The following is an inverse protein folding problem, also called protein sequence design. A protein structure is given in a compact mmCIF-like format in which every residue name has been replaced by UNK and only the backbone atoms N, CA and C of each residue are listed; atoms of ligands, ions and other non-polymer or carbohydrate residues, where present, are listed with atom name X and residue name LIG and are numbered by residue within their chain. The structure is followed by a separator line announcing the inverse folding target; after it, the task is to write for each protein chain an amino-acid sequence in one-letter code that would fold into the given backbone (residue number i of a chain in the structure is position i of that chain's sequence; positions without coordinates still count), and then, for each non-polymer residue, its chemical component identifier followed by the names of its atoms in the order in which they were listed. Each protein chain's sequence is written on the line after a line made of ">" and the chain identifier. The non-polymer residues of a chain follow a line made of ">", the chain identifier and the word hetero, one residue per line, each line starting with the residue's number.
data_IF_352502914869
#
_entry.id   IF_352502914869
#
_cell.length_a   1.000
_cell.length_b   1.000
_cell.length_c   1.000
_cell.angle_alpha   90.00
_cell.angle_beta   90.00
_cell.angle_gamma   90.00
#
_symmetry.space_group_name_H-M   'P 1'
#
loop_
_entity.id
_entity.type
_entity.pdbx_description
1 polymer ?
#
# COMPACT_ATOMS: atom_id res chain seq x y z
N UNK A 1 -35.84 -14.12 -22.18
CA UNK A 1 -34.81 -14.75 -22.66
C UNK A 1 -33.16 -14.50 -22.00
N UNK A 2 -33.47 -15.49 -21.20
CA UNK A 2 -32.41 -15.94 -19.89
C UNK A 2 -31.12 -16.26 -20.98
N UNK A 3 -30.05 -14.97 -21.89
CA UNK A 3 -28.61 -15.82 -22.12
C UNK A 3 -28.27 -16.91 -21.03
N UNK A 4 -28.03 -17.88 -21.24
CA UNK A 4 -27.30 -18.93 -20.61
C UNK A 4 -26.15 -18.63 -20.90
N UNK A 5 -24.98 -18.18 -20.27
CA UNK A 5 -23.54 -17.56 -19.93
C UNK A 5 -23.38 -19.09 -19.45
N UNK A 6 -22.42 -19.72 -20.55
CA UNK A 6 -21.85 -21.29 -19.99
C UNK A 6 -20.84 -20.77 -18.85
N UNK A 7 -20.56 -20.07 -18.54
CA UNK A 7 -19.39 -19.50 -17.47
C UNK A 7 -19.82 -18.37 -16.59
N UNK A 8 -20.29 -18.50 -15.10
CA UNK A 8 -21.21 -17.30 -14.66
C UNK A 8 -19.85 -16.91 -13.06
N UNK A 9 -19.60 -16.43 -13.05
CA UNK A 9 -19.09 -15.71 -11.86
C UNK A 9 -19.89 -14.72 -10.49
N UNK A 10 -19.81 -15.44 -9.70
CA UNK A 10 -21.12 -15.21 -8.72
C UNK A 10 -20.22 -14.40 -7.75
N UNK A 11 -20.34 -12.75 -6.94
CA UNK A 11 -19.88 -12.42 -5.85
C UNK A 11 -20.82 -11.65 -4.78
N UNK A 12 -20.95 -12.65 -3.96
CA UNK A 12 -21.32 -12.10 -2.58
C UNK A 12 -20.89 -11.22 -1.85
N UNK A 13 -21.29 -10.16 -2.20
CA UNK A 13 -20.74 -8.83 -1.33
C UNK A 13 -20.48 -9.17 0.26
N UNK A 14 -21.60 -9.50 0.55
CA UNK A 14 -22.24 -10.14 1.82
C UNK A 14 -20.96 -10.50 2.71
N UNK A 15 -20.29 -11.23 1.90
CA UNK A 15 -19.15 -12.65 2.65
C UNK A 15 -17.86 -11.54 2.40
N UNK A 16 -17.51 -10.29 1.60
CA UNK A 16 -16.56 -9.23 1.81
C UNK A 16 -16.32 -8.07 2.24
N UNK A 17 -18.28 -7.64 3.05
CA UNK A 17 -18.14 -7.30 4.27
C UNK A 17 -17.96 -7.87 5.61
N UNK A 18 -18.46 -9.68 5.58
CA UNK A 18 -18.03 -10.51 6.72
C UNK A 18 -16.72 -10.77 7.11
N UNK A 19 -15.37 -10.66 5.82
CA UNK A 19 -14.40 -10.48 5.63
C UNK A 19 -13.60 -9.33 6.35
N UNK A 20 -13.99 -8.40 6.14
CA UNK A 20 -13.33 -6.74 6.47
C UNK A 20 -13.86 -6.73 8.01
N UNK A 21 -15.41 -7.29 8.12
CA UNK A 21 -15.41 -7.18 9.95
C UNK A 21 -14.75 -7.68 10.58
N UNK A 22 -14.28 -9.35 10.28
CA UNK A 22 -13.39 -10.16 10.63
C UNK A 22 -12.18 -9.62 10.83
N UNK A 23 -11.48 -8.86 10.35
CA UNK A 23 -10.62 -8.70 9.97
C UNK A 23 -10.07 -6.89 10.87
N UNK A 24 -10.89 -6.04 10.96
CA UNK A 24 -11.23 -5.17 11.71
C UNK A 24 -11.45 -5.37 12.83
N UNK A 25 -11.88 -6.75 13.48
CA UNK A 25 -11.99 -7.25 15.00
C UNK A 25 -10.66 -7.35 15.63
N UNK A 26 -9.67 -7.63 14.80
CA UNK A 26 -8.13 -8.43 15.47
C UNK A 26 -7.60 -6.80 15.54
N UNK A 27 -8.04 -5.34 14.92
CA UNK A 27 -7.38 -4.08 15.23
C UNK A 27 -7.76 -3.57 16.33
N UNK A 28 -7.00 -2.19 16.53
CA UNK A 28 -7.06 -1.30 17.25
C UNK A 28 -7.82 -0.63 16.62
N UNK A 29 -8.74 0.32 16.78
CA UNK A 29 -9.57 1.32 16.55
C UNK A 29 -8.94 2.58 15.65
N UNK A 30 -7.96 3.13 16.01
CA UNK A 30 -6.79 3.80 15.37
C UNK A 30 -6.36 3.05 14.48
N UNK A 31 -6.44 2.03 14.15
CA UNK A 31 -5.55 1.01 13.14
C UNK A 31 -6.02 1.01 11.32
N UNK A 32 -5.36 1.82 10.60
CA UNK A 32 -5.82 2.11 9.44
C UNK A 32 -6.18 1.04 8.22
N UNK A 33 -7.66 0.33 7.21
CA UNK A 33 -7.53 -0.85 6.61
C UNK A 33 -7.12 0.50 5.16
N UNK A 34 -6.06 -1.07 4.46
CA UNK A 34 -6.00 -0.57 3.14
C UNK A 34 -6.40 -1.99 2.54
N UNK A 35 -7.14 -2.19 1.72
CA UNK A 35 -7.57 -3.21 1.20
C UNK A 35 -6.97 -3.19 -0.11
N UNK A 36 -6.50 -4.43 -0.66
CA UNK A 36 -5.82 -4.60 -1.89
C UNK A 36 -6.75 -5.39 -3.03
N UNK A 37 -7.06 -4.50 -4.18
CA UNK A 37 -7.84 -4.07 -4.98
C UNK A 37 -7.32 -5.03 -6.45
N UNK A 38 -5.90 -5.52 -6.62
CA UNK A 38 -5.38 -5.25 -7.59
C UNK A 38 -5.39 -6.39 -8.31
N UNK A 39 -5.06 -6.78 -9.85
CA UNK A 39 -5.48 -7.65 -10.67
C UNK A 39 -7.08 -8.27 -10.98
N UNK A 40 -7.90 -7.49 -10.79
CA UNK A 40 -9.16 -6.90 -10.94
C UNK A 40 -9.44 -7.88 -9.41
N UNK A 41 -9.41 -7.28 -8.06
CA UNK A 41 -9.75 -7.74 -7.04
C UNK A 41 -9.61 -9.29 -7.05
N UNK A 42 -8.31 -9.53 -7.31
CA UNK A 42 -8.06 -11.28 -7.36
C UNK A 42 -8.64 -11.77 -8.76
N UNK A 43 -8.87 -11.19 -9.67
CA UNK A 43 -10.07 -11.79 -10.43
C UNK A 43 -11.77 -12.16 -10.02
N UNK A 44 -11.93 -11.19 -9.74
CA UNK A 44 -13.56 -10.77 -9.23
C UNK A 44 -13.59 -9.72 -10.11
N UNK A 45 -14.12 -8.34 -9.62
CA UNK A 45 -14.87 -6.83 -9.96
C UNK A 45 -13.83 -5.93 -9.15
N UNK A 46 -12.85 -5.21 -9.57
CA UNK A 46 -12.55 -4.44 -9.06
C UNK A 46 -13.32 -3.17 -8.49
N UNK A 47 -13.41 -2.75 -9.44
CA UNK A 47 -14.95 -1.70 -9.17
C UNK A 47 -16.15 -2.04 -8.19
N UNK A 48 -16.58 -2.78 -8.38
CA UNK A 48 -18.09 -3.07 -7.86
C UNK A 48 -17.44 -3.52 -5.87
N UNK A 49 -16.56 -4.58 -6.17
CA UNK A 49 -15.63 -4.58 -4.77
C UNK A 49 -15.32 -3.30 -3.98
N UNK A 50 -14.37 -2.37 -4.81
CA UNK A 50 -13.93 -0.83 -4.14
C UNK A 50 -14.88 -0.25 -3.79
N UNK A 51 -16.07 0.06 -4.69
CA UNK A 51 -17.03 0.88 -4.49
C UNK A 51 -17.56 0.59 -3.18
N UNK A 52 -18.21 -0.76 -2.90
CA UNK A 52 -18.75 -1.67 -1.63
C UNK A 52 -17.64 -1.27 -0.24
N UNK A 53 -17.02 -1.96 -0.67
CA UNK A 53 -15.49 -1.39 0.28
C UNK A 53 -15.54 0.25 1.06
N UNK A 54 -15.15 0.91 -0.44
CA UNK A 54 -15.68 2.36 0.09
C UNK A 54 -17.00 2.75 1.12
N UNK A 55 -17.59 2.38 1.03
CA UNK A 55 -19.19 2.25 1.23
C UNK A 55 -19.33 1.74 2.86
N UNK A 56 -18.40 1.17 3.05
CA UNK A 56 -18.25 0.62 4.45
C UNK A 56 -17.02 1.16 5.26
N UNK A 57 -16.05 2.50 4.86
CA UNK A 57 -15.12 3.08 5.29
C UNK A 57 -14.25 2.49 5.26
N UNK A 58 -13.03 1.74 4.69
CA UNK A 58 -12.10 1.83 4.47
C UNK A 58 -11.19 3.03 4.10
N UNK A 59 -9.90 2.88 4.46
CA UNK A 59 -8.78 3.59 4.68
C UNK A 59 -8.41 4.29 3.24
N UNK A 60 -7.82 3.79 2.62
CA UNK A 60 -6.80 3.37 1.63
C UNK A 60 -7.26 2.12 0.44
N UNK A 61 -7.17 2.37 -0.73
CA UNK A 61 -6.81 0.92 -2.07
C UNK A 61 -5.61 1.01 -2.06
N UNK A 62 -5.13 -0.12 -2.52
CA UNK A 62 -3.98 -0.61 -3.25
C UNK A 62 -4.21 -1.34 -4.44
N UNK A 63 -3.33 -1.00 -5.59
CA UNK A 63 -3.67 -1.59 -6.84
C UNK A 63 -1.73 -1.31 -7.26
N UNK A 64 -1.94 -2.75 -8.24
CA UNK A 64 -0.61 -3.29 -8.77
C UNK A 64 0.25 -2.13 -9.48
N UNK A 65 -0.54 -1.50 -10.78
CA UNK A 65 -0.30 -0.27 -11.53
C UNK A 65 -1.08 0.86 -11.53
N UNK A 66 -0.84 1.95 -12.26
CA UNK A 66 -1.05 2.88 -12.25
C UNK A 66 -2.69 3.13 -13.25
N UNK A 67 -2.37 1.79 -14.22
CA UNK A 67 -3.95 1.79 -15.09
C UNK A 67 -5.19 1.82 -14.30
N UNK A 68 -4.56 0.36 -13.16
CA UNK A 68 -5.78 0.23 -12.45
C UNK A 68 -6.41 0.74 -11.41
N UNK A 69 -5.52 1.76 -10.97
CA UNK A 69 -5.77 3.14 -10.21
C UNK A 69 -6.89 3.84 -10.73
N UNK A 70 -6.44 4.42 -11.79
CA UNK A 70 -6.63 5.54 -13.24
C UNK A 70 -8.26 4.86 -13.29
N UNK A 71 -8.31 3.42 -13.44
CA UNK A 71 -10.27 2.82 -13.61
C UNK A 71 -10.85 2.73 -12.47
N UNK A 72 -10.54 3.20 -10.94
CA UNK A 72 -10.88 2.83 -10.19
C UNK A 72 -11.41 4.73 -10.03
N UNK A 73 -10.43 5.51 -10.39
CA UNK A 73 -10.83 6.72 -10.66
C UNK A 73 -11.49 7.40 -11.10
N UNK A 74 -12.04 6.41 -12.33
CA UNK A 74 -13.08 7.18 -13.38
C UNK A 74 -14.05 6.32 -13.29
N UNK A 75 -14.17 5.20 -12.23
CA UNK A 75 -15.15 5.14 -11.64
C UNK A 75 -16.02 5.53 -10.39
N UNK A 76 -15.28 6.53 -10.29
CA UNK A 76 -15.84 7.64 -9.03
C UNK A 76 -15.46 7.45 -7.69
N UNK A 77 -14.32 6.10 -6.82
CA UNK A 77 -13.73 5.98 -6.46
C UNK A 77 -12.57 7.53 -5.73
N UNK A 78 -13.10 7.93 -4.24
CA UNK A 78 -12.24 8.85 -3.67
C UNK A 78 -11.30 8.84 -2.74
N UNK A 79 -11.94 7.25 -2.21
CA UNK A 79 -10.51 6.91 -1.21
C UNK A 79 -9.16 7.19 -1.80
N UNK A 80 -8.30 7.56 -0.94
CA UNK A 80 -6.35 7.50 -1.27
C UNK A 80 -6.07 6.30 -1.79
N UNK A 81 -5.41 6.11 -3.03
CA UNK A 81 -5.17 4.75 -3.88
C UNK A 81 -3.77 4.50 -4.29
N UNK A 82 -2.94 3.62 -3.35
CA UNK A 82 -1.63 3.10 -3.04
C UNK A 82 -1.24 2.64 -4.55
N UNK A 83 -0.61 2.61 -5.49
CA UNK A 83 0.08 2.08 -6.84
C UNK A 83 1.38 1.78 -6.02
N UNK A 84 1.34 -0.02 -6.06
CA UNK A 84 2.66 -0.75 -6.04
C UNK A 84 3.74 -0.32 -7.11
N UNK A 85 3.39 -0.84 -7.57
CA UNK A 85 4.74 -0.86 -8.93
C UNK A 85 4.77 0.13 -9.91
N UNK A 86 4.62 1.55 -9.06
CA UNK A 86 4.42 2.72 -10.41
C UNK A 86 6.16 1.97 -11.32
N UNK A 87 5.32 2.30 -12.81
CA UNK A 87 6.43 2.49 -13.84
C UNK A 87 6.43 4.47 -14.19
N UNK A 88 7.66 4.09 -14.90
CA UNK A 88 8.01 5.92 -15.17
C UNK A 88 7.55 6.36 -16.50
N UNK A 89 7.01 5.45 -17.69
CA UNK A 89 6.31 6.16 -18.05
C UNK A 89 4.44 6.92 -17.94
N UNK A 90 4.39 5.91 -16.78
CA UNK A 90 2.99 6.97 -16.04
C UNK A 90 3.15 7.46 -15.07
N UNK A 91 4.56 7.77 -14.06
CA UNK A 91 4.39 8.64 -13.14
C UNK A 91 3.43 9.76 -13.31
N UNK A 92 3.07 10.53 -14.47
CA UNK A 92 2.55 11.86 -14.55
C UNK A 92 0.96 11.41 -14.30
N UNK A 93 0.47 10.04 -15.13
CA UNK A 93 -0.57 9.83 -15.00
C UNK A 93 -1.21 9.08 -13.67
N UNK A 94 0.14 9.32 -12.35
CA UNK A 94 -0.12 9.07 -10.90
C UNK A 94 -0.69 10.43 -10.35
N UNK A 95 -0.46 11.58 -10.68
CA UNK A 95 -0.85 12.68 -10.60
C UNK A 95 -1.56 13.61 -10.90
N UNK A 96 -1.95 13.16 -12.35
CA UNK A 96 -3.39 13.82 -12.97
C UNK A 96 -4.77 12.87 -12.49
N UNK A 97 -4.64 11.89 -11.84
CA UNK A 97 -5.07 11.06 -11.20
C UNK A 97 -5.47 10.85 -9.87
N UNK A 98 -5.07 11.93 -9.41
CA UNK A 98 -4.73 11.73 -7.39
C UNK A 98 -4.09 10.51 -6.81
N UNK A 99 -3.36 9.72 -7.58
CA UNK A 99 -2.80 8.48 -7.02
C UNK A 99 -1.86 8.40 -6.62
N UNK A 100 -1.12 7.50 -5.11
CA UNK A 100 -0.15 7.91 -4.59
C UNK A 100 0.87 6.53 -4.67
N UNK A 101 2.08 7.09 -5.40
CA UNK A 101 3.38 6.16 -5.80
C UNK A 101 4.02 5.39 -4.84
N UNK A 102 4.20 4.13 -4.66
CA UNK A 102 5.03 3.55 -4.14
C UNK A 102 6.28 3.84 -4.68
N UNK A 103 7.18 4.58 -3.78
CA UNK A 103 8.58 4.70 -4.28
C UNK A 103 9.99 3.77 -3.35
N UNK A 104 10.15 2.94 -4.32
CA UNK A 104 10.93 1.59 -3.83
C UNK A 104 11.96 1.31 -4.37
N UNK A 105 12.62 2.34 -5.16
CA UNK A 105 14.15 2.69 -5.23
C UNK A 105 14.79 3.64 -5.91
N UNK A 106 16.23 4.19 -5.49
CA UNK A 106 16.72 5.62 -6.62
C UNK A 106 16.23 6.07 -7.76
N UNK A 107 15.76 5.08 -8.75
CA UNK A 107 15.38 5.76 -9.55
C UNK A 107 13.99 6.09 -10.06
N UNK A 108 13.01 5.24 -9.37
CA UNK A 108 11.44 5.90 -9.48
C UNK A 108 10.88 6.83 -8.64
N UNK A 109 12.89 6.89 -7.54
CA UNK A 109 12.26 7.90 -6.26
C UNK A 109 12.88 9.21 -7.26
N UNK A 110 13.90 9.02 -7.76
CA UNK A 110 14.43 10.71 -8.55
C UNK A 110 13.77 11.27 -9.51
N UNK A 111 12.86 10.54 -10.37
CA UNK A 111 12.05 10.41 -11.60
C UNK A 111 10.79 10.59 -11.09
N UNK A 112 10.08 10.55 -10.40
CA UNK A 112 9.10 11.16 -9.60
C UNK A 112 8.96 12.23 -8.90
N UNK A 113 10.66 12.93 -8.09
CA UNK A 113 10.77 13.97 -7.79
C UNK A 113 10.34 14.90 -9.08
N UNK A 114 11.37 15.11 -10.38
CA UNK A 114 11.37 15.40 -11.64
C UNK A 114 9.83 15.80 -11.95
N UNK A 115 9.07 14.40 -12.19
CA UNK A 115 7.58 14.58 -12.66
C UNK A 115 6.85 15.70 -11.64
N UNK A 116 6.82 15.55 -10.31
CA UNK A 116 6.12 16.47 -9.41
C UNK A 116 6.66 18.04 -9.72
N UNK A 117 7.70 17.76 -9.48
CA UNK A 117 8.18 19.31 -9.72
C UNK A 117 8.00 20.50 -10.88
N UNK A 118 7.57 19.25 -12.42
CA UNK A 118 7.09 19.81 -13.40
C UNK A 118 5.76 20.17 -13.65
N UNK A 119 5.40 18.90 -12.45
CA UNK A 119 3.67 19.48 -12.53
C UNK A 119 2.97 20.19 -11.33
N UNK A 120 4.59 21.28 -10.91
CA UNK A 120 4.04 22.10 -9.73
C UNK A 120 3.64 21.31 -8.55
N UNK A 121 3.94 20.36 -8.20
CA UNK A 121 3.28 19.83 -6.83
C UNK A 121 4.06 20.24 -5.74
N UNK A 122 3.67 20.45 -4.49
CA UNK A 122 3.57 20.52 -3.30
C UNK A 122 3.09 19.65 -2.72
N UNK A 123 4.08 18.60 -1.29
CA UNK A 123 3.80 17.83 -0.51
C UNK A 123 2.94 16.70 -1.15
N UNK A 124 3.47 16.18 -2.22
CA UNK A 124 2.15 15.42 -2.46
C UNK A 124 2.51 14.05 -2.05
N UNK A 125 1.64 13.26 -1.88
CA UNK A 125 1.81 12.03 -0.89
C UNK A 125 2.27 10.44 -1.69
N UNK A 126 3.42 10.41 -1.09
CA UNK A 126 4.30 8.84 -1.39
C UNK A 126 4.22 8.16 -0.74
N UNK A 127 4.77 6.76 -0.65
CA UNK A 127 5.22 5.84 0.13
C UNK A 127 6.35 5.59 0.25
N UNK A 128 7.15 5.07 0.69
CA UNK A 128 8.32 4.70 0.90
C UNK A 128 8.64 2.79 1.45
N UNK A 129 8.71 2.20 0.37
CA UNK A 129 9.29 0.42 0.40
C UNK A 129 10.39 0.19 1.16
N UNK A 130 10.33 -0.23 2.51
CA UNK A 130 12.00 -0.93 2.39
C UNK A 130 11.97 -2.54 2.20
N UNK A 131 13.05 -3.07 2.63
CA UNK A 131 13.33 -4.55 2.08
C UNK A 131 13.45 -4.87 3.40
N UNK A 132 12.95 -5.90 3.89
CA UNK A 132 13.10 -6.56 5.32
C UNK A 132 13.38 -7.75 5.24
N UNK A 133 13.19 -8.24 4.33
CA UNK A 133 13.41 -10.10 3.71
C UNK A 133 12.30 -10.64 2.28
N UNK A 134 11.42 -10.31 2.13
CA UNK A 134 10.86 -10.16 0.95
C UNK A 134 11.98 -10.48 0.02
N UNK A 135 12.96 -9.84 -0.45
CA UNK A 135 13.81 -9.55 -1.25
C UNK A 135 12.70 -9.33 -2.93
N UNK A 136 11.94 -8.81 -3.33
CA UNK A 136 11.43 -8.33 -4.32
C UNK A 136 11.60 -6.88 -4.61
N UNK A 137 11.28 -5.54 -3.97
CA UNK A 137 10.93 -4.19 -3.94
C UNK A 137 11.57 -3.87 -2.63
N UNK A 138 11.70 -2.79 -2.52
CA UNK A 138 12.04 -2.06 -2.01
C UNK A 138 13.44 -1.35 -1.33
N UNK A 139 13.53 -0.28 -0.66
CA UNK A 139 15.43 0.34 -0.11
C UNK A 139 16.02 -0.46 0.94
N UNK A 140 16.96 -0.56 1.17
CA UNK A 140 17.71 -1.45 2.24
C UNK A 140 17.96 -0.20 3.98
N UNK A 141 17.73 -1.16 4.31
CA UNK A 141 18.22 -0.13 5.98
C UNK A 141 19.87 1.01 5.28
N UNK A 142 20.91 0.52 4.95
CA UNK A 142 21.98 1.11 4.35
C UNK A 142 21.62 2.36 3.62
N UNK A 143 20.00 2.71 2.93
CA UNK A 143 19.61 3.78 1.95
C UNK A 143 18.78 4.84 2.70
N UNK A 144 18.51 4.91 3.78
CA UNK A 144 17.96 5.33 5.24
C UNK A 144 18.97 7.02 4.81
N UNK A 145 19.77 7.44 4.80
CA UNK A 145 20.58 8.95 4.79
C UNK A 145 20.48 9.17 3.42
N UNK A 146 20.68 8.12 2.56
CA UNK A 146 20.58 9.04 0.98
C UNK A 146 18.76 9.57 0.80
N UNK A 147 17.94 8.12 0.97
CA UNK A 147 16.14 8.72 1.17
C UNK A 147 16.07 10.34 1.91
N UNK A 148 16.49 10.03 2.89
CA UNK A 148 16.17 11.06 4.12
C UNK A 148 16.15 12.70 3.37
N UNK A 149 17.86 12.45 3.34
CA UNK A 149 18.37 13.67 2.43
C UNK A 149 18.12 14.13 0.94
N UNK A 150 17.49 13.11 0.29
CA UNK A 150 17.29 13.10 -1.00
C UNK A 150 15.63 13.86 -0.97
N UNK A 151 14.36 13.60 -0.04
CA UNK A 151 13.81 13.88 0.20
C UNK A 151 13.52 15.41 1.03
N UNK A 152 14.36 15.58 2.17
CA UNK A 152 14.34 17.08 3.03
C UNK A 152 14.65 18.17 1.86
N UNK A 153 15.50 18.17 0.65
CA UNK A 153 15.77 18.81 -0.60
C UNK A 153 15.30 19.00 -1.68
N UNK A 154 13.72 18.27 -1.09
CA UNK A 154 12.64 19.04 -2.06
C UNK A 154 11.03 19.31 -1.13
N UNK A 155 10.34 19.97 -1.84
CA UNK A 155 9.18 20.35 -1.22
C UNK A 155 7.96 19.95 -2.11
N UNK A 156 8.13 19.30 -3.19
CA UNK A 156 7.36 18.83 -3.98
C UNK A 156 6.94 17.46 -3.49
N UNK A 157 7.03 16.33 -2.47
CA UNK A 157 6.78 15.11 -2.19
C UNK A 157 6.92 15.63 -0.49
N UNK A 158 5.72 14.45 0.36
CA UNK A 158 5.70 14.01 1.19
C UNK A 158 5.41 12.55 1.45
N UNK A 159 6.24 12.37 2.16
CA UNK A 159 5.96 10.78 2.75
C UNK A 159 4.66 10.45 3.65
N UNK A 160 4.08 9.70 3.02
CA UNK A 160 2.54 9.19 3.61
C UNK A 160 2.79 8.53 4.62
N UNK A 161 3.49 7.57 4.05
CA UNK A 161 3.67 5.76 4.71
C UNK A 161 5.14 5.69 4.63
N UNK A 162 5.22 4.62 4.94
CA UNK A 162 6.15 3.30 4.87
C UNK A 162 6.05 2.76 5.63
N UNK A 163 6.39 1.33 4.26
CA UNK A 163 6.14 0.07 4.81
C UNK A 163 7.18 -0.95 3.79
N UNK A 164 6.65 -2.17 4.69
CA UNK A 164 7.71 -3.21 4.51
C UNK A 164 6.36 -4.27 3.89
N UNK A 165 6.71 -5.93 3.78
CA UNK A 165 6.04 -6.89 3.31
C UNK A 165 6.15 -8.04 4.53
N UNK A 166 5.64 -8.88 5.04
CA UNK A 166 5.77 -10.47 5.61
C UNK A 166 5.67 -10.94 4.73
N UNK A 167 6.92 -12.05 4.44
CA UNK A 167 7.40 -13.32 3.19
C UNK A 167 6.38 -14.60 3.63
N UNK A 168 6.60 -14.70 5.00
CA UNK A 168 6.04 -16.16 5.68
C UNK A 168 5.21 -16.20 6.89
N UNK A 169 4.46 -14.96 7.11
CA UNK A 169 3.82 -15.37 8.31
C UNK A 169 2.21 -15.81 8.58
N UNK A 170 2.29 -16.66 7.33
CA UNK A 170 1.10 -18.10 7.56
C UNK A 170 2.11 -19.32 8.18
N UNK A 171 3.49 -19.24 7.79
CA UNK A 171 3.66 -20.42 8.48
C UNK A 171 4.81 -19.98 9.63
N UNK A 172 4.20 -21.35 10.70
CA UNK A 172 4.60 -21.14 11.79
C UNK A 172 5.98 -21.56 12.18
N UNK A 173 6.71 -22.39 11.39
CA UNK A 173 7.96 -22.57 11.08
C UNK A 173 9.17 -21.74 11.01
N UNK A 174 8.56 -20.78 10.41
CA UNK A 174 9.21 -19.29 10.00
C UNK A 174 8.67 -18.38 10.99
N UNK A 175 8.19 -18.21 12.09
CA UNK A 175 8.22 -17.12 13.03
C UNK A 175 9.63 -16.46 13.37
N UNK A 176 10.43 -17.52 13.71
CA UNK A 176 12.09 -16.56 13.64
C UNK A 176 12.06 -15.38 12.62
N UNK A 177 11.81 -15.45 11.48
CA UNK A 177 12.11 -15.04 10.46
C UNK A 177 11.25 -13.75 10.22
N UNK A 178 9.74 -14.71 10.04
CA UNK A 178 8.88 -13.35 10.27
C UNK A 178 9.09 -12.03 11.08
N UNK A 179 9.15 -12.90 12.71
CA UNK A 179 9.72 -11.90 13.62
C UNK A 179 11.20 -11.00 13.20
N UNK A 180 12.07 -11.25 12.97
CA UNK A 180 13.72 -10.84 12.48
C UNK A 180 13.09 -9.59 11.24
N UNK A 181 12.13 -9.77 10.41
CA UNK A 181 11.37 -8.91 9.58
C UNK A 181 10.50 -7.69 10.16
N UNK A 182 9.90 -8.18 11.11
CA UNK A 182 9.22 -7.09 12.20
C UNK A 182 10.10 -5.82 12.75
N UNK A 183 11.18 -6.87 13.51
CA UNK A 183 12.09 -6.03 14.52
C UNK A 183 13.43 -4.96 13.49
N UNK A 184 13.26 -5.63 11.88
CA UNK A 184 14.47 -5.00 10.94
C UNK A 184 13.79 -3.74 10.94
N UNK A 185 12.02 -4.06 10.32
CA UNK A 185 11.04 -2.83 10.24
C UNK A 185 10.87 -2.03 10.95
N UNK A 186 11.58 -2.17 12.97
CA UNK A 186 10.91 -1.48 13.62
C UNK A 186 12.31 -0.60 13.86
N UNK A 187 13.39 -1.06 13.54
CA UNK A 187 14.57 -0.14 13.50
C UNK A 187 15.04 1.14 12.45
N UNK A 188 14.67 0.11 11.49
CA UNK A 188 14.35 1.01 10.28
C UNK A 188 13.50 2.06 10.13
N UNK A 189 12.51 2.14 10.66
CA UNK A 189 11.48 2.90 10.35
C UNK A 189 11.80 4.30 11.13
N UNK A 190 12.16 3.90 12.83
CA UNK A 190 12.58 4.97 13.80
C UNK A 190 13.33 5.82 12.83
N UNK A 191 15.02 5.36 13.14
CA UNK A 191 16.03 5.66 11.97
C UNK A 191 15.03 6.36 11.21
N UNK A 192 14.57 6.33 9.94
CA UNK A 192 14.03 6.94 9.01
C UNK A 192 13.04 7.94 9.64
N UNK A 193 12.12 7.78 10.61
CA UNK A 193 11.29 9.33 10.80
C UNK A 193 12.17 9.71 11.72
N UNK A 194 13.11 9.58 12.48
CA UNK A 194 13.89 10.53 13.16
C UNK A 194 14.37 11.39 12.53
N UNK A 195 15.21 11.59 11.42
CA UNK A 195 16.00 12.09 10.33
C UNK A 195 14.82 12.60 9.27
N UNK A 196 14.00 12.18 9.13
CA UNK A 196 12.74 13.14 8.28
C UNK A 196 12.28 13.75 9.02
N UNK A 197 12.22 14.50 10.47
CA UNK A 197 11.66 15.11 11.44
C UNK A 197 10.13 15.08 11.63
N UNK A 198 9.64 13.90 11.05
CA UNK A 198 8.10 13.42 11.25
C UNK A 198 7.84 12.04 11.24
N UNK A 199 6.89 11.32 11.49
CA UNK A 199 6.35 10.13 11.76
C UNK A 199 5.58 9.79 10.63
N UNK A 200 5.91 9.37 9.22
CA UNK A 200 4.58 9.07 8.59
C UNK A 200 3.88 7.79 9.06
N UNK A 201 3.03 7.21 8.25
CA UNK A 201 1.99 5.89 8.88
C UNK A 201 3.22 4.56 8.41
N UNK A 202 2.88 3.96 9.51
CA UNK A 202 3.73 2.77 9.30
C UNK A 202 2.98 1.45 8.94
N UNK A 203 3.33 -0.02 7.94
CA UNK A 203 3.00 -0.88 8.01
C UNK A 203 3.35 -1.61 7.32
N UNK A 204 2.86 -3.27 7.52
CA UNK A 204 3.95 -4.39 7.72
C UNK A 204 2.88 -5.48 7.44
N UNK A 205 1.99 -5.62 7.71
CA UNK A 205 1.29 -6.98 8.05
C UNK A 205 0.16 -6.91 6.60
N UNK A 206 0.06 -8.12 6.01
CA UNK A 206 -0.59 -8.84 5.10
C UNK A 206 -1.78 -9.41 6.09
N UNK A 207 -2.69 -9.95 5.05
CA UNK A 207 -4.15 -11.10 5.76
C UNK A 207 -3.29 -11.92 6.74
N UNK A 208 -2.53 -12.57 6.66
CA UNK A 208 -1.95 -13.43 7.68
C UNK A 208 -1.49 -13.00 8.91
N UNK A 209 -0.38 -11.43 8.62
CA UNK A 209 0.00 -10.86 9.49
C UNK A 209 -0.67 -10.44 10.42
N UNK A 210 -2.45 -9.73 10.10
CA UNK A 210 -3.23 -9.38 11.52
C UNK A 210 -3.25 -10.53 11.82
N UNK A 211 -3.71 -11.90 11.78
CA UNK A 211 -3.98 -12.64 12.24
C UNK A 211 -2.93 -13.08 13.23
N UNK A 212 -1.85 -13.41 12.87
CA UNK A 212 -0.71 -14.21 13.88
C UNK A 212 0.33 -12.81 14.58
N UNK A 213 0.43 -11.87 14.17
CA UNK A 213 1.12 -10.72 14.75
C UNK A 213 0.46 -9.52 15.34
N UNK A 214 0.18 -9.73 15.92
CA UNK A 214 -0.48 -8.60 16.62
C UNK A 214 -0.24 -7.22 16.71
N UNK A 215 1.15 -7.38 17.35
CA UNK A 215 2.34 -6.32 17.95
C UNK A 215 2.68 -5.76 16.44
N UNK A 216 2.71 -6.39 15.53
CA UNK A 216 3.11 -5.75 14.14
C UNK A 216 2.00 -4.76 13.41
N UNK A 217 0.69 -4.78 13.96
CA UNK A 217 -0.12 -3.80 13.05
C UNK A 217 0.13 -2.37 12.83
N UNK A 218 1.25 -1.63 13.57
CA UNK A 218 1.67 -0.65 13.26
C UNK A 218 0.23 0.80 13.56
N UNK A 219 0.57 1.22 12.16
CA UNK A 219 -0.46 2.39 12.17
C UNK A 219 -1.45 2.45 11.03
N UNK A 220 -1.45 1.25 9.61
CA UNK A 220 -1.81 0.76 9.27
C UNK A 220 -1.82 -0.51 8.67
N UNK A 221 -2.83 -1.75 8.39
CA UNK A 221 -2.39 -2.92 7.74
C UNK A 221 -2.68 -3.14 5.90
N UNK A 222 -2.89 -4.02 5.80
CA UNK A 222 -2.45 -4.17 4.08
C UNK A 222 -2.89 -5.58 3.78
N UNK A 223 -4.48 -5.33 4.00
CA UNK A 223 -5.05 -7.57 3.88
C UNK A 223 -5.18 -7.37 2.18
N UNK A 224 -4.81 -8.48 1.63
CA UNK A 224 -5.05 -9.10 0.15
C UNK A 224 -5.90 -9.99 0.64
N UNK A 225 -7.16 -10.11 0.05
CA UNK A 225 -8.45 -11.35 0.00
C UNK A 225 -7.92 -12.32 0.05
#
# INVERSE_FOLDING_TARGET
>A
MYNSKETILEINLNYVKHNLDYLKSKLKPSTKFLAVVKAFAYGNDAITIAKYLESLGVDYFAVAYTQEGVNLRKAGIKTPILVLHPQTPNLKHIIDYCLEPNLYNAKILKEFITVSKNENQENYPVHIKFNTGLNRLGFWKNDVDYLTTTISKTKTIKVASMFSHLAASEDENEKNFTQNQIDSFKVISSEFYQKLGYKPLLHICNTSGILNYHDAHFDMVLPAE
#
